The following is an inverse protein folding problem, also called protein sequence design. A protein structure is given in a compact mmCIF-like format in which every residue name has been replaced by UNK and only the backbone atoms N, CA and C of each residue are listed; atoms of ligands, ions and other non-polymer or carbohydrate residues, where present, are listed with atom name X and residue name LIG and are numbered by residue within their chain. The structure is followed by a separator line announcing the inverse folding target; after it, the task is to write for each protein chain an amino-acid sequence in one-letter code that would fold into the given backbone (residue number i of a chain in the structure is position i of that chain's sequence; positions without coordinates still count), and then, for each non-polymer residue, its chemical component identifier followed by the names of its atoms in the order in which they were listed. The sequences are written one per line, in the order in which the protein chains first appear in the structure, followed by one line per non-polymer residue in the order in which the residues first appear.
data_IF_226879950989
#
_entry.id   IF_226879950989
#
_cell.length_a   1.000
_cell.length_b   1.000
_cell.length_c   1.000
_cell.angle_alpha   90.00
_cell.angle_beta   90.00
_cell.angle_gamma   90.00
#
_symmetry.space_group_name_H-M   'P 1'
#
loop_
_entity.id
_entity.type
_entity.pdbx_description
1 polymer ?
#
# COMPACT_ATOMS: atom_id res chain seq x y z
N UNK A 1 6.44 -8.60 10.63
CA UNK A 1 6.09 -8.63 8.98
C UNK A 1 7.48 -8.28 8.19
N UNK A 2 7.92 -7.24 8.05
CA UNK A 2 9.02 -6.69 7.19
C UNK A 2 10.28 -7.55 7.25
N UNK A 3 10.76 -7.44 9.37
CA UNK A 3 11.94 -8.18 9.47
C UNK A 3 11.31 -9.45 9.53
N UNK A 4 10.35 -10.71 9.64
CA UNK A 4 10.30 -11.91 8.74
C UNK A 4 10.26 -12.00 7.08
N UNK A 5 9.96 -11.09 6.57
CA UNK A 5 9.95 -11.33 4.84
C UNK A 5 11.67 -11.09 4.68
N UNK A 6 12.56 -10.29 5.30
CA UNK A 6 14.02 -10.05 5.25
C UNK A 6 14.60 -11.38 5.38
N UNK A 7 13.99 -11.89 6.79
CA UNK A 7 15.06 -13.37 7.25
C UNK A 7 14.73 -14.22 6.25
N UNK A 8 13.58 -14.68 5.46
CA UNK A 8 13.17 -15.36 4.59
C UNK A 8 13.72 -14.56 3.09
N UNK A 9 14.62 -13.83 3.02
CA UNK A 9 14.64 -13.28 1.57
C UNK A 9 16.19 -13.57 1.85
N UNK A 10 17.22 -13.53 2.97
CA UNK A 10 18.47 -13.56 3.18
C UNK A 10 18.66 -15.49 2.78
N UNK A 11 17.98 -16.09 3.38
CA UNK A 11 18.13 -17.66 3.47
C UNK A 11 17.05 -18.00 2.24
N UNK A 12 17.33 -17.26 0.94
CA UNK A 12 16.84 -17.86 -0.11
C UNK A 12 17.28 -18.00 -1.31
N UNK A 13 17.32 -17.99 -2.37
CA UNK A 13 17.96 -17.60 -3.92
C UNK A 13 17.37 -16.47 -4.30
N UNK A 14 17.74 -15.79 -5.00
CA UNK A 14 17.14 -14.75 -5.82
C UNK A 14 15.85 -15.04 -6.24
N UNK A 15 15.04 -14.32 -6.25
CA UNK A 15 13.54 -14.60 -6.81
C UNK A 15 13.16 -13.73 -7.28
N UNK A 16 12.31 -13.48 -8.34
CA UNK A 16 11.46 -12.35 -8.81
C UNK A 16 10.33 -11.52 -7.71
N UNK A 17 10.15 -10.48 -7.73
CA UNK A 17 9.13 -9.62 -7.24
C UNK A 17 7.77 -10.73 -7.35
N UNK A 18 7.35 -10.57 -8.05
CA UNK A 18 6.03 -11.65 -8.44
C UNK A 18 6.49 -12.85 -8.04
N UNK A 19 6.82 -13.68 -7.64
CA UNK A 19 7.35 -14.88 -6.83
C UNK A 19 7.39 -14.58 -5.21
N UNK A 20 7.89 -13.26 -4.90
CA UNK A 20 7.96 -13.43 -3.66
C UNK A 20 6.38 -12.92 -3.04
N UNK A 21 6.18 -12.27 -3.81
CA UNK A 21 4.29 -11.84 -3.39
C UNK A 21 3.54 -13.03 -3.23
N UNK A 22 3.74 -13.70 -4.28
CA UNK A 22 3.06 -15.43 -4.18
C UNK A 22 3.03 -16.29 -3.01
N UNK A 23 5.13 -16.00 -2.72
CA UNK A 23 5.09 -16.94 -1.63
C UNK A 23 4.29 -16.26 -0.77
N UNK A 24 4.87 -15.32 -0.12
CA UNK A 24 4.45 -14.42 1.04
C UNK A 24 2.53 -14.31 1.21
N UNK A 25 1.95 -14.21 0.35
CA UNK A 25 0.75 -14.42 0.26
C UNK A 25 0.00 -15.89 0.14
N UNK A 26 1.09 -16.68 -0.10
CA UNK A 26 0.53 -18.30 -0.09
C UNK A 26 -0.50 -18.94 -1.10
N UNK A 27 -0.23 -18.20 -2.35
CA UNK A 27 -0.77 -18.24 -3.58
C UNK A 27 -0.22 -19.28 -4.54
N UNK A 28 1.18 -19.41 -3.99
CA UNK A 28 1.85 -20.51 -4.80
C UNK A 28 2.00 -21.83 -4.08
N UNK A 29 1.88 -23.28 -4.78
CA UNK A 29 1.31 -24.47 -4.83
C UNK A 29 2.85 -25.22 -4.24
N UNK A 30 4.02 -24.40 -4.16
CA UNK A 30 5.66 -24.85 -3.72
C UNK A 30 5.66 -25.46 -2.69
N UNK A 31 5.44 -26.71 -2.51
CA UNK A 31 5.61 -27.70 -1.17
C UNK A 31 6.77 -27.25 -0.61
N UNK A 32 8.00 -26.91 -1.19
CA UNK A 32 9.43 -26.93 -0.78
C UNK A 32 9.37 -25.49 0.52
N UNK A 33 8.97 -24.31 -0.30
CA UNK A 33 8.37 -23.40 -0.05
C UNK A 33 7.05 -22.60 1.11
N UNK A 34 6.65 -24.02 1.47
CA UNK A 34 5.46 -23.45 2.22
C UNK A 34 5.50 -22.83 3.22
N UNK A 35 6.06 -22.93 3.96
CA UNK A 35 6.61 -21.99 5.69
C UNK A 35 6.87 -20.40 4.95
N UNK A 36 7.00 -20.27 3.41
CA UNK A 36 6.79 -18.62 3.28
C UNK A 36 5.79 -17.66 3.37
N UNK A 37 4.58 -17.96 3.69
CA UNK A 37 3.17 -17.47 3.77
C UNK A 37 3.16 -16.71 5.14
N UNK A 38 3.19 -15.44 4.93
CA UNK A 38 3.09 -14.41 6.33
C UNK A 38 1.94 -14.86 7.14
N UNK A 39 1.42 -15.16 7.84
CA UNK A 39 0.62 -15.87 9.00
C UNK A 39 0.59 -14.54 9.88
N UNK A 40 -1.26 -14.61 10.08
CA UNK A 40 -1.62 -13.52 11.25
C UNK A 40 -1.02 -11.97 11.13
N UNK A 41 -1.18 -11.97 9.55
CA UNK A 41 -0.80 -10.14 8.98
C UNK A 41 -2.07 -9.01 9.59
N UNK A 42 -3.18 -9.62 9.34
CA UNK A 42 -4.21 -8.47 9.98
C UNK A 42 -4.21 -8.45 11.44
N UNK A 43 -4.37 -9.46 12.68
CA UNK A 43 -3.80 -9.36 13.53
C UNK A 43 -2.72 -8.72 14.43
N UNK A 44 -1.60 -8.84 13.69
CA UNK A 44 0.02 -8.34 13.77
C UNK A 44 -0.62 -6.55 13.45
N UNK A 45 -0.78 -6.18 12.10
CA UNK A 45 -1.05 -5.04 11.71
C UNK A 45 -1.95 -4.01 12.69
N UNK A 46 -3.20 -5.19 13.33
CA UNK A 46 -4.05 -4.35 13.92
C UNK A 46 -3.14 -4.30 15.48
N UNK A 47 -2.53 -4.96 16.34
CA UNK A 47 -1.79 -4.68 17.44
C UNK A 47 -0.35 -3.57 16.92
N UNK A 48 0.02 -3.56 15.84
CA UNK A 48 0.95 -2.60 15.25
C UNK A 48 0.22 -1.39 15.79
N UNK A 49 -0.83 -0.99 15.30
CA UNK A 49 -1.78 0.38 14.95
C UNK A 49 -2.18 0.27 16.48
N UNK A 50 -2.34 -0.83 17.91
CA UNK A 50 -2.53 -0.22 18.93
C UNK A 50 -1.32 0.19 19.34
N UNK A 51 -0.06 -0.52 19.30
CA UNK A 51 1.22 0.10 19.90
C UNK A 51 1.44 1.38 19.58
N UNK A 52 0.84 1.87 18.54
CA UNK A 52 1.01 3.50 17.63
C UNK A 52 -0.50 4.27 18.43
N UNK A 53 -0.84 3.65 19.19
CA UNK A 53 -2.19 4.71 19.80
C UNK A 53 -2.99 4.79 19.01
N UNK A 54 -3.12 4.37 17.20
CA UNK A 54 -3.83 4.62 16.16
C UNK A 54 -5.49 3.56 16.45
N UNK A 55 -5.21 3.02 17.40
CA UNK A 55 -6.38 1.73 17.78
C UNK A 55 -6.33 1.81 19.02
N UNK A 56 -7.16 1.84 19.85
CA UNK A 56 -6.88 1.27 21.22
C UNK A 56 -7.96 -0.12 21.42
N UNK A 57 -7.26 -1.20 22.56
CA UNK A 57 -7.51 -2.97 22.34
C UNK A 57 -9.38 -2.16 24.07
N UNK A 58 -10.58 -2.53 23.18
CA UNK A 58 -11.61 -2.58 24.49
C UNK A 58 -11.81 -4.02 24.17
N UNK A 59 -12.45 -4.17 25.22
CA UNK A 59 -12.67 -5.62 25.66
C UNK A 59 -14.46 -5.74 25.38
N UNK A 60 -15.18 -6.51 24.24
CA UNK A 60 -16.40 -6.47 24.54
C UNK A 60 -17.37 -7.73 24.97
N UNK A 61 -18.03 -7.33 25.65
CA UNK A 61 -18.63 -9.21 26.47
C UNK A 61 -19.95 -9.24 25.60
N UNK A 62 -20.27 -10.43 24.71
CA UNK A 62 -21.33 -10.66 23.96
C UNK A 62 -21.51 -11.99 25.43
N UNK A 63 -23.06 -12.76 24.92
CA UNK A 63 -23.42 -13.63 25.38
C UNK A 63 -22.94 -14.72 26.03
N UNK A 64 -22.17 -15.05 25.32
CA UNK A 64 -21.56 -16.67 25.35
C UNK A 64 -19.95 -16.37 25.87
N UNK A 65 -19.38 -15.18 24.79
CA UNK A 65 -17.82 -15.21 24.77
C UNK A 65 -17.26 -13.95 25.35
N UNK A 66 -16.21 -13.30 25.43
CA UNK A 66 -15.43 -12.03 25.28
C UNK A 66 -14.31 -11.55 24.16
N UNK A 67 -15.05 -10.98 23.43
CA UNK A 67 -13.90 -10.55 22.33
C UNK A 67 -13.27 -9.32 22.86
N UNK A 68 -11.74 -9.10 21.90
CA UNK A 68 -10.88 -7.91 21.85
C UNK A 68 -11.84 -7.63 20.53
N UNK A 69 -11.58 -5.81 20.59
CA UNK A 69 -11.88 -5.18 19.58
C UNK A 69 -10.71 -3.92 19.42
N UNK A 70 -10.98 -3.54 18.65
CA UNK A 70 -9.79 -2.42 18.12
C UNK A 70 -10.79 -1.04 17.57
N UNK A 71 -11.28 -0.21 18.44
CA UNK A 71 -11.77 0.63 17.73
C UNK A 71 -10.19 1.79 17.53
N UNK A 72 -11.11 3.06 16.57
CA UNK A 72 -9.59 3.73 16.02
C UNK A 72 -9.84 5.04 17.85
N UNK A 73 -8.76 5.16 18.44
CA UNK A 73 -8.40 6.23 19.21
C UNK A 73 -8.25 7.80 18.54
N UNK A 74 -7.14 7.49 17.41
CA UNK A 74 -7.05 8.77 16.70
C UNK A 74 -7.58 8.98 15.33
N UNK A 75 -8.82 9.40 15.03
CA UNK A 75 -9.12 9.76 13.72
C UNK A 75 -8.48 10.56 13.01
N UNK A 76 -7.63 11.82 13.86
CA UNK A 76 -7.16 12.50 12.98
C UNK A 76 -5.95 12.09 11.68
N UNK A 77 -5.20 10.96 12.30
CA UNK A 77 -4.73 9.94 11.13
C UNK A 77 -5.33 9.64 10.09
N UNK A 78 -6.62 9.18 10.55
CA UNK A 78 -7.10 8.65 9.31
C UNK A 78 -8.09 9.64 7.82
N UNK A 79 -8.04 10.76 8.69
CA UNK A 79 -8.90 12.02 8.15
C UNK A 79 -7.17 12.72 6.97
N UNK A 80 -6.16 12.66 7.76
CA UNK A 80 -5.12 13.13 7.44
C UNK A 80 -4.71 11.86 5.51
N UNK A 81 -4.57 11.55 5.96
CA UNK A 81 -4.68 9.95 4.94
C UNK A 81 -5.49 10.12 3.76
N UNK A 82 -7.07 10.22 4.16
CA UNK A 82 -7.68 10.55 3.45
C UNK A 82 -7.67 11.62 2.73
N UNK A 83 -7.40 13.04 3.07
CA UNK A 83 -6.91 14.16 2.87
C UNK A 83 -5.72 14.25 1.35
N UNK A 84 -4.92 13.18 1.99
CA UNK A 84 -3.96 13.22 1.34
C UNK A 84 -4.43 12.77 -0.12
N UNK A 85 -5.12 11.16 0.18
CA UNK A 85 -5.66 10.33 -1.67
C UNK A 85 -6.56 11.56 -2.02
N UNK A 86 -7.78 12.22 -1.39
CA UNK A 86 -7.94 13.45 -2.56
C UNK A 86 -7.56 13.73 -2.92
N UNK A 87 -6.34 14.63 -2.16
CA UNK A 87 -5.62 16.06 -2.89
C UNK A 87 -4.27 15.39 -4.10
N UNK A 88 -4.20 13.90 -4.15
CA UNK A 88 -3.25 13.26 -5.06
C UNK A 88 -4.44 13.05 -6.08
N UNK A 89 -5.31 12.83 -5.71
CA UNK A 89 -6.37 12.45 -7.25
C UNK A 89 -7.25 13.56 -7.76
N UNK A 90 -7.66 14.77 -7.03
CA UNK A 90 -8.65 15.77 -7.11
C UNK A 90 -7.34 17.18 -8.19
N UNK A 91 -6.55 17.24 -7.64
CA UNK A 91 -5.49 18.02 -8.43
C UNK A 91 -5.08 17.79 -9.57
N UNK A 92 -5.24 18.92 -10.27
CA UNK A 92 -5.44 19.41 -11.79
C UNK A 92 -3.51 18.60 -12.25
N UNK A 93 -2.64 19.06 -11.45
CA UNK A 93 -1.13 19.08 -11.61
C UNK A 93 -0.77 17.96 -10.79
N UNK A 94 -0.12 16.41 -11.18
CA UNK A 94 0.65 15.77 -10.21
C UNK A 94 1.91 16.10 -9.64
N UNK A 95 2.52 17.51 -10.13
CA UNK A 95 3.52 17.83 -8.92
C UNK A 95 3.07 18.74 -7.90
N UNK A 96 1.95 18.54 -7.55
CA UNK A 96 1.55 19.38 -6.26
C UNK A 96 0.91 17.91 -5.23
N UNK A 97 1.03 16.78 -5.32
CA UNK A 97 1.89 15.92 -4.72
C UNK A 97 2.08 16.44 -2.95
N UNK A 98 1.82 16.68 -1.94
CA UNK A 98 2.47 17.19 -0.71
C UNK A 98 3.19 16.18 -0.39
N UNK A 99 4.62 17.06 -1.14
CA UNK A 99 5.73 16.62 -0.35
C UNK A 99 6.14 17.11 0.97
N UNK A 100 6.56 15.86 2.29
CA UNK A 100 6.91 16.19 3.25
C UNK A 100 8.26 16.74 2.62
N UNK A 101 9.18 17.23 3.20
CA UNK A 101 10.61 17.40 3.00
C UNK A 101 11.21 16.77 3.88
N UNK A 102 10.88 16.31 5.16
CA UNK A 102 11.35 15.48 5.94
C UNK A 102 11.75 13.67 6.01
N UNK A 103 10.57 13.76 5.04
CA UNK A 103 10.57 12.42 4.83
C UNK A 103 11.19 11.81 3.47
N UNK A 104 11.91 11.07 3.18
CA UNK A 104 12.59 10.79 1.76
C UNK A 104 11.30 9.54 0.90
N UNK A 105 11.20 10.45 -0.33
CA UNK A 105 10.69 9.52 -1.17
C UNK A 105 9.13 10.02 -0.62
N UNK A 106 8.57 11.08 -0.25
CA UNK A 106 7.15 11.48 0.43
C UNK A 106 5.88 11.38 -1.06
N UNK A 107 6.42 11.69 -1.64
CA UNK A 107 5.56 11.62 -3.43
C UNK A 107 5.25 10.04 -3.72
N UNK A 108 6.43 9.19 -4.01
CA UNK A 108 6.39 7.81 -4.28
C UNK A 108 5.35 7.43 -3.10
N UNK A 109 5.97 7.23 -1.71
CA UNK A 109 5.20 6.76 -0.70
C UNK A 109 3.47 7.06 -1.08
N UNK A 110 3.42 8.28 -1.57
CA UNK A 110 1.73 8.36 -1.09
C UNK A 110 1.41 8.04 -2.64
N UNK A 111 1.97 7.84 -3.79
CA UNK A 111 1.57 7.30 -5.33
C UNK A 111 1.34 5.83 -5.15
N UNK A 112 2.42 5.07 -4.41
CA UNK A 112 2.10 3.64 -3.56
C UNK A 112 1.60 3.08 -2.73
N UNK A 113 0.97 4.06 -2.17
CA UNK A 113 -0.26 3.73 -1.24
C UNK A 113 -2.00 4.39 -1.92
N UNK A 114 -2.14 4.83 -2.83
CA UNK A 114 -2.48 5.09 -3.33
C UNK A 114 -3.21 4.41 -4.65
N UNK A 115 -2.39 3.50 -5.40
CA UNK A 115 -2.62 2.34 -5.98
C UNK A 115 -2.07 0.94 -5.84
N UNK A 116 -1.83 1.16 -4.51
CA UNK A 116 -1.82 0.26 -3.27
C UNK A 116 -3.43 -0.54 -2.98
N UNK A 117 -3.76 0.41 -2.44
CA UNK A 117 -5.28 1.14 -2.14
C UNK A 117 -6.61 0.68 -3.14
N UNK A 118 -6.30 1.01 -4.64
CA UNK A 118 -6.57 1.19 -5.87
C UNK A 118 -6.47 -0.64 -5.90
N UNK A 119 -5.70 -0.83 -5.67
CA UNK A 119 -5.27 -2.44 -6.45
C UNK A 119 -5.91 -3.69 -5.29
N UNK A 120 -6.03 -3.25 -4.00
CA UNK A 120 -6.84 -3.35 -2.75
C UNK A 120 -8.61 -3.34 -2.75
N UNK A 121 -8.95 -2.75 -3.82
CA UNK A 121 -10.60 -2.42 -3.57
C UNK A 121 -10.88 -1.63 -2.65
N UNK A 122 -10.16 -0.77 -1.87
CA UNK A 122 -10.76 0.09 -0.59
C UNK A 122 -10.29 1.24 -0.70
N UNK A 123 -9.78 1.87 -2.07
CA UNK A 123 -9.91 3.33 -2.53
C UNK A 123 -11.08 4.31 -2.39
N UNK A 124 -12.45 3.41 -2.96
CA UNK A 124 -13.61 4.12 -3.23
C UNK A 124 -14.14 4.70 -1.63
N UNK A 125 -13.64 4.30 -0.54
CA UNK A 125 -14.00 4.39 0.87
C UNK A 125 -13.17 5.43 1.38
N UNK A 126 -12.13 6.46 0.49
CA UNK A 126 -12.13 7.14 0.49
C UNK A 126 -12.60 8.93 0.03
N UNK A 127 -12.90 8.01 -1.01
CA UNK A 127 -13.91 9.06 -2.02
C UNK A 127 -15.37 9.43 -1.94
N UNK A 128 -15.72 8.44 -0.53
CA UNK A 128 -17.11 8.60 -0.55
C UNK A 128 -17.66 10.83 -0.47
N UNK A 129 -17.14 11.20 0.09
CA UNK A 129 -17.55 12.85 0.24
C UNK A 129 -17.68 13.16 -1.39
N UNK A 130 -16.69 12.74 -2.23
CA UNK A 130 -16.65 13.72 -3.36
C UNK A 130 -17.99 13.32 -4.84
N UNK A 131 -18.30 14.21 -5.55
CA UNK A 131 -19.32 13.83 -6.45
C UNK A 131 -18.74 12.88 -7.36
N UNK A 132 -20.15 12.63 -8.12
CA UNK A 132 -20.01 11.36 -9.01
C UNK A 132 -18.66 11.63 -9.81
N UNK A 133 -19.00 12.82 -10.61
CA UNK A 133 -17.66 12.74 -11.58
C UNK A 133 -16.39 13.26 -11.34
N UNK A 134 -16.08 13.71 -9.33
CA UNK A 134 -14.65 14.15 -9.17
C UNK A 134 -14.61 12.69 -8.76
N UNK A 135 -15.45 11.52 -8.56
CA UNK A 135 -14.99 10.28 -8.34
C UNK A 135 -14.23 9.71 -9.80
N UNK A 136 -14.69 9.25 -10.60
CA UNK A 136 -14.60 9.39 -11.93
C UNK A 136 -13.38 9.41 -12.38
N UNK A 137 -12.93 10.70 -12.23
CA UNK A 137 -11.58 11.88 -12.66
C UNK A 137 -10.47 11.07 -11.46
N UNK A 138 -10.80 10.74 -10.64
CA UNK A 138 -10.38 10.48 -9.41
C UNK A 138 -9.53 9.10 -9.98
N UNK A 139 -10.23 7.91 -10.14
CA UNK A 139 -10.28 6.71 -10.26
C UNK A 139 -9.68 6.96 -12.11
N UNK A 140 -10.00 7.73 -13.14
CA UNK A 140 -8.76 7.80 -13.99
C UNK A 140 -7.33 8.09 -13.84
N UNK A 141 -7.63 9.03 -12.81
CA UNK A 141 -6.19 9.70 -11.92
C UNK A 141 -5.21 8.54 -11.95
N UNK A 142 -5.77 7.94 -11.20
CA UNK A 142 -4.98 6.89 -10.24
C UNK A 142 -4.11 5.64 -11.15
N UNK A 143 -5.46 5.51 -12.11
CA UNK A 143 -4.95 4.81 -13.70
C UNK A 143 -3.88 5.17 -14.91
N UNK A 144 -3.38 6.34 -14.63
CA UNK A 144 -2.60 7.40 -15.35
C UNK A 144 -1.62 7.21 -13.77
N UNK A 145 -1.82 7.30 -12.74
CA UNK A 145 -0.35 6.98 -11.61
C UNK A 145 0.22 5.95 -11.84
N UNK A 146 -0.93 4.72 -12.00
CA UNK A 146 -0.71 3.23 -12.15
C UNK A 146 0.46 2.60 -13.27
N UNK A 147 0.19 3.08 -13.70
CA UNK A 147 0.63 3.15 -15.57
C UNK A 147 2.15 3.63 -15.37
N UNK A 148 1.99 4.99 -15.01
CA UNK A 148 3.58 6.10 -15.74
C UNK A 148 4.39 5.16 -14.07
N UNK A 149 4.22 5.11 -13.26
CA UNK A 149 4.85 4.54 -12.24
C UNK A 149 4.89 2.69 -12.06
N UNK A 150 4.42 2.10 -12.29
CA UNK A 150 4.41 0.67 -13.27
C UNK A 150 5.54 0.41 -13.54
N UNK A 151 6.62 1.24 -14.86
CA UNK A 151 7.82 0.82 -15.36
C UNK A 151 8.76 1.43 -15.28
N UNK A 152 9.97 1.07 -15.05
CA UNK A 152 11.29 1.40 -14.97
C UNK A 152 12.18 2.11 -15.85
N UNK A 153 13.15 2.90 -16.61
CA UNK A 153 13.11 3.88 -15.98
C UNK A 153 11.33 5.02 -16.02
N UNK A 154 11.02 5.44 -15.14
CA UNK A 154 9.86 6.35 -15.17
C UNK A 154 9.77 7.29 -16.39
N UNK A 155 8.39 7.76 -16.56
CA UNK A 155 8.21 8.39 -17.73
C UNK A 155 8.78 10.08 -17.56
N UNK A 156 9.19 10.68 -18.83
CA UNK A 156 9.47 11.93 -18.68
C UNK A 156 8.44 12.37 -17.87
N UNK A 157 7.30 12.15 -17.51
CA UNK A 157 6.47 13.18 -16.82
C UNK A 157 6.39 13.14 -15.55
N UNK A 158 6.97 11.68 -14.78
CA UNK A 158 7.23 11.68 -13.42
C UNK A 158 8.55 12.22 -12.99
N UNK A 159 7.76 13.75 -12.27
CA UNK A 159 8.73 14.39 -11.65
C UNK A 159 8.97 13.99 -9.93
N UNK A 160 9.90 12.75 -10.20
CA UNK A 160 10.31 12.47 -8.64
C UNK A 160 11.96 12.85 -8.54
N UNK A 161 12.07 13.33 -7.60
CA UNK A 161 13.81 13.35 -7.67
C UNK A 161 14.67 12.02 -6.76
N UNK A 162 15.23 11.65 -7.30
CA UNK A 162 15.86 10.38 -7.10
C UNK A 162 17.06 10.42 -6.54
N UNK A 163 17.75 9.88 -4.73
CA UNK A 163 18.45 10.57 -4.82
C UNK A 163 19.53 9.70 -5.17
N UNK A 164 20.84 9.96 -5.74
CA UNK A 164 21.95 8.88 -6.18
C UNK A 164 22.23 7.99 -5.88
N UNK A 165 22.37 7.02 -6.59
CA UNK A 165 22.40 5.26 -6.14
C UNK A 165 21.41 4.74 -5.69
N UNK A 166 19.83 5.10 -5.51
CA UNK A 166 18.39 4.41 -5.38
C UNK A 166 17.92 3.81 -6.38
N UNK A 167 18.31 4.35 -7.39
CA UNK A 167 17.91 3.57 -9.30
C UNK A 167 17.15 1.95 -8.77
N UNK A 168 18.22 1.25 -8.09
CA UNK A 168 18.10 -0.39 -8.27
C UNK A 168 16.95 -0.49 -7.15
N UNK A 169 16.47 0.31 -5.94
CA UNK A 169 15.52 0.25 -5.19
C UNK A 169 14.25 0.72 -5.63
N UNK A 170 14.14 1.73 -6.53
CA UNK A 170 13.33 2.75 -7.64
C UNK A 170 12.51 1.69 -8.20
N UNK A 171 13.39 0.91 -8.82
CA UNK A 171 13.11 -0.13 -10.05
C UNK A 171 12.06 -1.21 -9.16
N UNK A 172 12.57 -1.82 -8.12
CA UNK A 172 11.83 -2.60 -6.94
C UNK A 172 10.44 -2.49 -6.92
N UNK A 173 10.53 -1.14 -6.43
CA UNK A 173 9.53 -0.09 -6.49
C UNK A 173 7.90 -0.35 -7.73
N UNK A 174 8.49 0.13 -8.89
CA UNK A 174 7.98 0.11 -9.84
C UNK A 174 7.61 -1.23 -10.32
N UNK A 175 8.11 -2.46 -10.28
CA UNK A 175 8.09 -3.73 -10.31
C UNK A 175 6.85 -3.99 -9.36
N UNK A 176 6.91 -3.51 -8.40
CA UNK A 176 5.48 -3.96 -7.46
C UNK A 176 4.40 -3.52 -7.68
N UNK A 177 4.46 -1.97 -8.26
CA UNK A 177 3.38 -1.65 -8.90
C UNK A 177 2.75 -2.03 -9.92
N UNK A 178 3.62 -2.66 -10.83
CA UNK A 178 3.41 -3.51 -12.02
C UNK A 178 2.79 -4.93 -11.69
N UNK A 179 2.74 -5.55 -10.68
CA UNK A 179 2.01 -6.62 -9.99
C UNK A 179 0.32 -6.12 -9.58
N UNK A 180 0.59 -4.74 -9.15
CA UNK A 180 -0.88 -4.25 -8.99
C UNK A 180 -1.82 -4.22 -10.18
N UNK A 181 -1.28 -3.41 -11.52
CA UNK A 181 -1.86 -3.18 -12.70
C UNK A 181 -2.38 -4.80 -13.17
N UNK A 182 -2.16 -5.71 -12.60
CA UNK A 182 -2.31 -7.46 -12.91
C UNK A 182 -3.66 -7.77 -11.95
N UNK A 183 -3.82 -7.13 -10.92
CA UNK A 183 -4.63 -7.93 -10.04
C UNK A 183 -5.92 -7.88 -10.30
N UNK A 184 -6.33 -6.91 -10.87
CA UNK A 184 -7.81 -6.71 -11.31
C UNK A 184 -7.93 -8.32 -12.40
N UNK A 185 -6.62 -9.00 -12.69
CA UNK A 185 -7.22 -10.40 -12.97
C UNK A 185 -7.40 -11.82 -12.51
N UNK A 186 -7.12 -11.60 -11.41
CA UNK A 186 -7.40 -12.45 -10.09
C UNK A 186 -8.92 -12.29 -9.46
N UNK A 187 -9.63 -11.14 -9.08
CA UNK A 187 -10.85 -11.35 -8.87
C UNK A 187 -11.86 -11.50 -9.94
#
# INVERSE_FOLDING_TARGET
LLDEALKMMKQSETMSVGSWIDLMSGETWNVLKIGYQLKQVRERLAKGLVDKGILRTEKRNFLLFDMATHPVSDSSAKDEIVKRVIKTLTHVNSSAISSDPDIPFSQLRTVAMVCAAYAANVLENALVQLSHEMRERAYTKVDELLSEYSSWPFSKKVKVEIPEGKDLQIEVVAAVLNVFTKMDSIL
#
